data_IF_294567851819
#
_entry.id   IF_294567851819
#
_cell.length_a   1.000
_cell.length_b   1.000
_cell.length_c   1.000
_cell.angle_alpha   90.00
_cell.angle_beta   90.00
_cell.angle_gamma   90.00
#
_symmetry.space_group_name_H-M   'P 1'
#
loop_
_entity.id
_entity.type
_entity.pdbx_description
1 polymer ?
#
# COMPACT_ATOMS: atom_id res chain seq x y z
N UNK A 1 -49.71 -51.05 6.49
CA UNK A 1 -49.30 -50.46 5.27
C UNK A 1 -47.95 -49.65 6.45
N UNK A 2 -47.25 -49.72 6.07
CA UNK A 2 -45.96 -48.89 6.74
C UNK A 2 -45.33 -47.80 5.88
N UNK A 3 -45.74 -46.35 6.55
CA UNK A 3 -44.82 -45.58 5.86
C UNK A 3 -43.45 -45.57 6.57
N UNK A 4 -42.79 -45.49 5.27
CA UNK A 4 -41.19 -44.97 5.53
C UNK A 4 -41.06 -43.47 5.54
N UNK A 5 -40.67 -42.81 6.75
CA UNK A 5 -40.06 -41.33 6.25
C UNK A 5 -38.60 -41.30 5.75
N UNK A 6 -38.29 -40.84 4.66
CA UNK A 6 -37.05 -40.37 4.22
C UNK A 6 -36.42 -39.10 4.82
N UNK A 7 -35.63 -39.29 6.24
CA UNK A 7 -35.20 -38.05 6.20
C UNK A 7 -34.14 -37.55 5.42
N UNK A 8 -34.18 -36.42 4.71
CA UNK A 8 -32.94 -35.56 3.93
C UNK A 8 -31.89 -34.86 4.84
N UNK A 9 -30.86 -35.35 5.13
CA UNK A 9 -29.84 -34.47 6.01
C UNK A 9 -29.15 -33.36 4.46
N UNK A 10 -29.84 -32.56 4.69
CA UNK A 10 -29.18 -31.01 4.23
C UNK A 10 -27.59 -31.04 4.87
N UNK A 11 -26.79 -31.54 4.11
CA UNK A 11 -25.42 -30.78 4.00
C UNK A 11 -25.15 -29.31 4.04
N UNK A 12 -25.34 -28.68 5.02
CA UNK A 12 -24.65 -26.95 5.30
C UNK A 12 -23.08 -27.02 4.34
N UNK A 13 -22.50 -26.47 3.50
CA UNK A 13 -21.17 -26.27 2.76
C UNK A 13 -21.06 -24.84 3.64
N UNK A 14 -20.35 -24.74 4.89
CA UNK A 14 -19.84 -23.43 5.11
C UNK A 14 -18.51 -23.39 5.08
N UNK A 15 -18.35 -22.36 3.80
CA UNK A 15 -17.44 -21.90 2.58
C UNK A 15 -16.53 -20.95 3.96
N UNK A 16 -15.40 -21.52 4.26
CA UNK A 16 -14.26 -20.79 4.81
C UNK A 16 -13.75 -20.01 4.12
N UNK A 17 -13.81 -18.46 3.91
CA UNK A 17 -13.09 -17.71 3.25
C UNK A 17 -11.95 -17.85 3.71
N UNK A 18 -10.88 -18.56 3.72
CA UNK A 18 -9.12 -17.88 3.95
C UNK A 18 -8.87 -17.13 3.52
N UNK A 19 -8.65 -15.92 4.03
CA UNK A 19 -7.82 -14.82 3.41
C UNK A 19 -6.42 -14.90 3.43
N UNK A 20 -5.78 -14.76 2.49
CA UNK A 20 -4.46 -15.06 2.80
C UNK A 20 -3.87 -14.02 3.95
N UNK A 21 -2.38 -14.47 3.78
CA UNK A 21 -2.10 -13.67 5.29
C UNK A 21 -1.47 -12.38 4.44
N UNK A 22 -0.91 -11.90 5.53
CA UNK A 22 -0.24 -10.21 5.36
C UNK A 22 0.97 -10.55 4.58
N UNK A 23 2.02 -10.08 3.26
CA UNK A 23 3.06 -10.14 2.91
C UNK A 23 4.05 -9.12 3.07
N UNK A 24 5.04 -10.37 4.44
CA UNK A 24 5.55 -9.69 4.65
C UNK A 24 6.97 -8.42 4.01
N UNK A 25 7.20 -7.20 4.34
CA UNK A 25 8.55 -6.66 3.51
C UNK A 25 9.50 -7.64 3.05
N UNK A 26 9.75 -8.46 3.56
CA UNK A 26 11.11 -9.44 3.35
C UNK A 26 10.56 -10.23 2.53
N UNK A 27 9.13 -10.59 2.34
CA UNK A 27 8.58 -11.88 1.57
C UNK A 27 7.63 -10.52 -0.13
N UNK A 28 8.19 -9.81 -0.45
CA UNK A 28 7.06 -9.01 -1.52
C UNK A 28 8.07 -9.51 -2.73
N UNK A 29 7.35 -9.61 -3.98
CA UNK A 29 8.00 -10.44 -4.65
C UNK A 29 7.13 -8.91 -5.79
N UNK A 30 8.97 -8.46 -6.76
CA UNK A 30 8.52 -7.91 -7.50
C UNK A 30 8.48 -7.97 -8.87
N UNK A 31 7.84 -7.59 -10.12
CA UNK A 31 7.93 -7.90 -11.11
C UNK A 31 8.03 -6.53 -12.29
N UNK A 32 9.33 -5.95 -12.54
CA UNK A 32 9.48 -5.06 -13.26
C UNK A 32 8.90 -3.72 -12.12
N UNK A 33 9.08 -4.27 -11.06
CA UNK A 33 9.23 -3.14 -9.90
C UNK A 33 7.35 -2.81 -9.58
N UNK A 34 6.75 -3.56 -10.18
CA UNK A 34 5.30 -3.99 -9.70
C UNK A 34 5.29 -4.87 -8.92
N UNK A 35 4.01 -5.09 -8.15
CA UNK A 35 3.34 -6.04 -6.96
C UNK A 35 2.84 -6.28 -7.42
N UNK A 36 2.31 -7.39 -8.21
CA UNK A 36 0.78 -7.96 -8.27
C UNK A 36 -0.09 -8.49 -7.50
N UNK A 37 0.25 -9.11 -6.51
CA UNK A 37 -0.17 -9.87 -5.23
C UNK A 37 -0.52 -8.48 -3.94
N UNK A 38 -1.94 -8.55 -3.59
CA UNK A 38 -2.55 -7.70 -2.59
C UNK A 38 -1.65 -7.51 -1.35
N UNK A 39 -0.39 -6.64 -0.32
CA UNK A 39 0.33 -7.10 0.85
C UNK A 39 -0.70 -7.28 1.83
N UNK A 40 -1.75 -6.99 1.65
CA UNK A 40 -3.02 -7.41 2.81
C UNK A 40 -3.58 -9.04 2.72
N UNK A 41 -3.28 -9.70 1.63
CA UNK A 41 -3.84 -10.96 1.28
C UNK A 41 -5.07 -10.68 1.22
N UNK A 42 -5.77 -10.09 0.25
CA UNK A 42 -7.00 -9.18 -0.64
C UNK A 42 -7.85 -8.24 0.56
N UNK A 43 -7.32 -8.01 1.80
CA UNK A 43 -8.04 -7.27 2.27
C UNK A 43 -7.81 -6.03 1.04
N UNK A 44 -9.29 -5.19 1.24
CA UNK A 44 -9.09 -4.15 0.32
C UNK A 44 -8.41 -2.56 0.70
N UNK A 45 -7.95 -1.85 0.23
CA UNK A 45 -7.35 -0.64 0.71
C UNK A 45 -8.70 0.53 1.03
N UNK A 46 -8.54 1.26 1.97
CA UNK A 46 -9.29 2.42 2.14
C UNK A 46 -9.44 3.72 1.25
N UNK A 47 -10.06 3.65 0.70
CA UNK A 47 -10.08 6.06 -0.16
C UNK A 47 -9.64 6.22 1.11
N UNK A 48 -10.57 6.31 2.05
CA UNK A 48 -10.55 7.50 2.85
C UNK A 48 -9.30 7.08 4.13
N UNK A 49 -8.59 6.41 4.37
CA UNK A 49 -7.70 6.30 4.92
C UNK A 49 -6.21 6.86 3.75
N UNK A 50 -6.38 6.31 3.01
CA UNK A 50 -5.14 6.76 1.99
C UNK A 50 -5.40 8.18 1.66
N UNK A 51 -6.56 8.63 1.32
CA UNK A 51 -6.39 10.57 1.33
C UNK A 51 -6.18 10.52 2.37
N UNK A 52 -6.20 10.52 3.54
CA UNK A 52 -5.45 11.06 5.10
C UNK A 52 -4.09 10.70 5.26
N UNK A 53 -3.52 9.55 4.94
CA UNK A 53 -1.94 9.50 4.89
C UNK A 53 -1.35 10.40 4.02
N UNK A 54 -2.08 11.15 3.14
CA UNK A 54 -1.30 11.77 1.75
C UNK A 54 -0.68 13.07 2.62
N UNK A 55 -1.62 13.34 3.75
CA UNK A 55 -0.92 14.60 4.53
C UNK A 55 -1.00 14.35 5.97
N UNK A 56 -0.60 13.06 6.27
CA UNK A 56 -0.32 13.15 7.66
C UNK A 56 0.35 11.68 7.58
N UNK A 57 1.21 11.66 9.02
CA UNK A 57 1.80 10.35 9.69
C UNK A 57 3.57 10.45 8.83
N UNK A 58 3.91 8.99 8.57
CA UNK A 58 5.05 8.51 7.31
C UNK A 58 4.50 8.96 6.43
N UNK A 59 3.41 8.72 5.76
CA UNK A 59 3.03 8.75 4.15
C UNK A 59 3.41 10.21 3.96
N UNK A 60 2.29 11.20 4.32
CA UNK A 60 2.63 12.70 3.85
C UNK A 60 3.00 13.03 2.29
N UNK A 61 2.64 12.39 1.63
CA UNK A 61 3.54 12.41 -0.06
C UNK A 61 2.90 13.96 -0.31
N UNK A 62 1.52 15.17 -0.29
CA UNK A 62 1.92 15.98 -0.54
C UNK A 62 3.05 16.93 -0.18
N UNK A 63 4.20 16.75 0.88
CA UNK A 63 4.90 17.38 0.71
C UNK A 63 5.94 17.19 -0.53
N UNK A 64 5.79 15.95 -0.85
CA UNK A 64 6.88 16.34 -2.74
C UNK A 64 5.71 16.08 -3.81
N UNK A 65 4.61 16.02 -3.38
CA UNK A 65 4.21 15.80 -4.92
C UNK A 65 2.65 17.11 -4.51
N UNK A 66 2.16 17.56 -5.85
CA UNK A 66 0.83 17.92 -6.35
C UNK A 66 -0.54 16.89 -6.25
N UNK A 67 -1.52 17.45 -6.00
CA UNK A 67 -2.43 17.08 -5.87
C UNK A 67 -3.86 17.80 -5.87
N UNK A 68 -4.66 17.93 -6.99
CA UNK A 68 -5.50 18.92 -7.23
C UNK A 68 -6.65 18.38 -6.45
N UNK A 69 -7.25 17.26 -6.12
CA UNK A 69 -7.88 17.01 -5.08
C UNK A 69 -7.72 17.52 -3.36
N UNK A 70 -6.56 17.50 -3.17
CA UNK A 70 -6.29 18.06 -2.16
C UNK A 70 -5.88 19.53 -1.83
N UNK A 71 -6.23 20.31 -2.70
CA UNK A 71 -5.86 21.37 -2.64
C UNK A 71 -6.05 22.80 -1.98
N UNK A 72 -7.40 22.29 -0.90
CA UNK A 72 -7.15 22.54 0.31
C UNK A 72 -6.47 22.62 1.75
N UNK A 73 -5.25 21.77 1.86
CA UNK A 73 -4.79 21.49 2.22
C UNK A 73 -3.22 22.24 2.18
N UNK A 74 -2.84 22.77 3.30
CA UNK A 74 -1.14 24.05 2.28
C UNK A 74 -0.04 23.11 2.37
N UNK A 75 0.72 23.47 1.95
CA UNK A 75 2.39 22.70 1.40
C UNK A 75 2.77 21.52 0.85
N UNK A 76 1.76 22.18 -0.38
CA UNK A 76 2.15 20.93 -1.32
C UNK A 76 3.51 21.37 -2.45
N UNK A 77 4.31 19.84 -2.16
CA UNK A 77 5.54 20.23 -3.17
C UNK A 77 5.77 19.66 -4.08
N UNK A 78 6.66 20.19 -4.84
CA UNK A 78 6.84 20.13 -6.72
C UNK A 78 8.26 19.76 -6.82
N UNK A 79 8.72 18.61 -6.00
CA UNK A 79 9.82 17.72 -5.67
C UNK A 79 9.41 16.13 -6.47
N UNK A 80 8.79 15.85 -6.87
CA UNK A 80 7.73 14.52 -7.65
C UNK A 80 6.75 15.15 -8.75
N UNK A 81 6.73 14.40 -9.85
CA UNK A 81 5.63 14.50 -10.20
C UNK A 81 3.93 14.88 -9.33
N UNK A 82 3.40 15.76 -10.13
CA UNK A 82 1.95 16.16 -9.93
C UNK A 82 0.94 14.43 -10.11
N UNK A 83 0.15 14.15 -8.96
CA UNK A 83 -0.36 12.92 -9.12
C UNK A 83 -1.87 12.75 -9.66
N UNK A 84 -2.56 14.16 -10.01
CA UNK A 84 -3.29 14.20 -10.87
C UNK A 84 -3.06 13.09 -12.51
N UNK A 85 -4.33 11.88 -12.47
CA UNK A 85 -4.32 11.39 -13.43
C UNK A 85 -3.38 9.79 -13.34
N UNK A 86 -3.06 9.83 -11.96
CA UNK A 86 -1.66 8.88 -11.90
C UNK A 86 -2.46 7.51 -12.05
N UNK A 87 -3.69 7.28 -12.14
CA UNK A 87 -4.29 6.02 -12.26
C UNK A 87 -4.47 5.41 -13.86
N UNK A 88 -4.16 6.42 -14.45
CA UNK A 88 -4.22 6.51 -15.93
C UNK A 88 -2.90 6.25 -16.87
N UNK A 89 -1.88 6.23 -15.46
CA UNK A 89 -0.64 6.32 -16.33
C UNK A 89 -0.08 4.53 -16.00
N UNK A 90 -0.24 4.31 -14.17
CA UNK A 90 -0.14 3.58 -13.85
C UNK A 90 -1.14 2.48 -13.09
N UNK A 91 -0.57 0.87 -12.97
CA UNK A 91 -1.66 0.41 -13.28
C UNK A 91 -2.06 0.29 -11.47
N UNK A 92 -2.56 -0.21 -10.88
CA UNK A 92 -3.05 -0.63 -8.99
C UNK A 92 -1.61 -1.38 -8.94
N UNK A 93 -0.82 -2.93 -9.33
CA UNK A 93 0.10 -3.10 -9.31
C UNK A 93 1.40 -2.55 -9.19
N UNK A 94 1.90 -1.81 -10.61
CA UNK A 94 2.56 -0.48 -10.55
C UNK A 94 3.02 0.51 -9.04
N UNK A 95 1.31 1.20 -8.73
CA UNK A 95 1.57 1.85 -7.77
C UNK A 95 1.65 1.32 -6.56
N UNK A 96 1.27 0.29 -6.29
CA UNK A 96 1.63 -0.76 -4.96
C UNK A 96 3.52 -0.96 -5.18
N UNK A 97 3.83 -1.44 -6.11
CA UNK A 97 5.37 -1.07 -5.98
C UNK A 97 6.20 -0.26 -5.78
N UNK A 98 5.85 0.96 -6.45
CA UNK A 98 6.13 1.86 -6.52
C UNK A 98 6.63 3.14 -4.67
N UNK A 99 5.18 2.27 -4.32
CA UNK A 99 4.65 3.38 -2.70
C UNK A 99 5.38 2.43 -2.00
N UNK A 100 5.30 0.93 -2.21
CA UNK A 100 6.40 -0.24 -1.57
C UNK A 100 7.62 0.18 -1.47
N UNK A 101 8.39 0.42 -2.24
CA UNK A 101 10.03 0.45 -3.03
C UNK A 101 10.13 1.21 -4.32
N UNK A 102 9.82 2.56 -4.42
CA UNK A 102 10.35 3.36 -5.39
C UNK A 102 11.31 3.19 -6.20
N UNK A 103 12.71 3.15 -5.65
CA UNK A 103 14.42 2.55 -5.96
C UNK A 103 13.98 1.18 -6.77
N UNK A 104 12.92 0.60 -6.93
CA UNK A 104 13.19 -0.95 -7.52
C UNK A 104 12.84 -0.31 -9.29
N UNK A 105 12.18 0.89 -9.42
CA UNK A 105 11.55 0.95 -10.80
C UNK A 105 12.03 2.37 -11.12
N UNK A 106 12.76 3.11 -9.85
CA UNK A 106 13.36 4.64 -10.62
C UNK A 106 14.78 4.32 -8.97
N UNK A 107 15.97 4.01 -9.67
CA UNK A 107 17.21 3.85 -8.95
C UNK A 107 17.53 5.12 -8.23
N UNK A 108 17.40 6.27 -8.83
CA UNK A 108 17.93 7.35 -8.46
C UNK A 108 16.70 8.03 -7.97
N UNK A 109 15.91 7.70 -7.71
CA UNK A 109 14.56 8.44 -7.08
C UNK A 109 14.94 8.79 -5.63
N UNK A 110 14.30 10.05 -4.83
CA UNK A 110 14.50 10.15 -3.98
C UNK A 110 13.16 10.05 -3.00
N UNK A 111 11.93 9.54 -3.24
CA UNK A 111 10.88 9.11 -3.25
C UNK A 111 11.46 7.73 -1.90
N UNK A 112 11.01 7.72 -0.22
CA UNK A 112 10.81 6.93 -0.13
C UNK A 112 10.89 5.47 -0.06
N UNK A 113 11.23 4.52 0.63
CA UNK A 113 10.59 2.99 0.33
C UNK A 113 9.62 2.76 1.50
N UNK A 114 8.04 2.85 1.32
CA UNK A 114 7.72 3.12 2.38
C UNK A 114 7.07 1.76 3.39
N UNK A 115 7.55 0.25 2.69
CA UNK A 115 7.31 -0.53 2.75
C UNK A 115 8.25 -1.79 2.30
N UNK A 116 9.38 -1.21 3.32
CA UNK A 116 10.88 -1.86 3.54
C UNK A 116 11.72 -1.76 4.73
N UNK A 117 12.15 -2.63 5.30
CA UNK A 117 12.96 -2.99 6.70
C UNK A 117 14.14 -3.13 6.41
N UNK A 118 15.02 -3.56 5.94
CA UNK A 118 16.27 -4.18 5.86
C UNK A 118 16.78 -3.35 4.24
N UNK A 119 18.19 -3.69 4.00
CA UNK A 119 19.08 -3.29 2.98
C UNK A 119 19.32 -1.75 3.32
N UNK A 120 19.01 -1.63 4.22
CA UNK A 120 19.75 0.80 4.94
C UNK A 120 20.94 0.46 4.58
N UNK A 121 21.89 1.49 3.68
CA UNK A 121 23.14 1.60 4.24
C UNK A 121 23.48 1.97 5.32
N UNK A 122 22.48 3.40 6.05
CA UNK A 122 22.70 3.56 7.34
C UNK A 122 21.44 4.24 8.07
N UNK A 123 21.23 3.80 8.54
CA UNK A 123 19.83 4.18 9.39
C UNK A 123 20.28 4.71 10.67
N UNK A 124 19.79 5.65 10.91
CA UNK A 124 20.00 6.59 12.48
C UNK A 124 17.98 7.06 12.91
N UNK A 125 18.16 7.29 14.12
CA UNK A 125 17.18 7.36 14.50
C UNK A 125 17.01 9.07 14.52
N UNK A 126 15.56 9.10 14.45
CA UNK A 126 15.19 10.71 14.06
C UNK A 126 15.52 11.88 15.14
N UNK A 127 16.00 13.04 14.71
CA UNK A 127 16.99 14.10 15.85
C UNK A 127 18.07 13.66 16.42
N UNK A 128 18.43 12.68 17.04
CA UNK A 128 19.82 12.15 17.32
C UNK A 128 20.88 11.74 16.47
N UNK A 129 20.39 11.01 15.09
CA UNK A 129 21.64 10.88 14.50
C UNK A 129 22.21 9.64 15.35
N UNK A 130 21.74 9.46 16.30
CA UNK A 130 22.58 7.51 16.39
C UNK A 130 22.07 6.90 15.73
N UNK A 131 23.05 5.59 15.97
CA UNK A 131 22.45 4.36 14.82
C UNK A 131 21.26 3.46 15.72
N UNK A 132 19.99 3.54 14.70
CA UNK A 132 19.26 2.48 15.21
C UNK A 132 19.53 1.06 15.89
N UNK A 133 19.04 1.25 17.00
CA UNK A 133 18.40 0.02 17.32
C UNK A 133 17.37 -0.87 17.71
N UNK A 134 17.15 -2.33 17.41
CA UNK A 134 15.90 -2.72 17.40
C UNK A 134 15.63 -3.60 16.06
N UNK A 135 14.66 -3.92 15.94
CA UNK A 135 13.54 -4.21 14.68
C UNK A 135 13.21 -2.98 13.80
N UNK A 136 14.03 -3.05 12.78
CA UNK A 136 13.09 -1.83 11.75
C UNK A 136 11.64 -2.04 11.56
N UNK A 137 10.74 -0.91 11.52
CA UNK A 137 9.23 -1.19 11.31
C UNK A 137 9.45 -0.53 9.70
N UNK A 138 8.31 -0.99 8.72
CA UNK A 138 8.44 -0.20 8.24
C UNK A 138 7.83 1.36 7.69
N UNK A 139 8.01 1.74 6.92
CA UNK A 139 6.78 3.52 7.38
C UNK A 139 5.21 3.46 6.93
N UNK A 140 5.25 2.67 6.39
CA UNK A 140 3.75 2.14 6.06
C UNK A 140 3.27 0.74 6.22
N UNK A 141 2.20 0.18 7.25
CA UNK A 141 2.05 -1.14 7.21
C UNK A 141 1.20 -1.77 5.97
N UNK A 142 1.10 -3.02 5.60
CA UNK A 142 0.48 -3.38 4.25
C UNK A 142 -1.06 -2.51 4.03
N UNK A 143 -1.62 -2.43 4.96
CA UNK A 143 -2.79 -1.83 4.89
C UNK A 143 -2.94 -0.51 4.61
N UNK A 144 -1.60 0.08 5.27
CA UNK A 144 -1.36 1.91 4.88
C UNK A 144 -1.07 1.93 3.53
N UNK A 145 -0.39 0.56 3.00
CA UNK A 145 0.23 0.80 1.13
C UNK A 145 -1.15 0.64 0.60
N UNK A 146 -1.52 -0.24 0.89
CA UNK A 146 -2.93 -0.69 -0.18
C UNK A 146 -3.93 0.01 -0.30
N UNK A 147 -4.66 1.02 1.41
CA UNK A 147 -4.97 1.95 1.39
C UNK A 147 -4.66 3.90 0.25
N UNK A 148 -3.45 3.73 0.77
CA UNK A 148 -2.63 4.79 -0.56
C UNK A 148 -2.91 4.39 -1.94
N UNK A 149 -2.47 3.64 -2.15
CA UNK A 149 -2.72 2.73 -3.72
C UNK A 149 -4.38 3.07 -3.68
N UNK A 150 -4.96 2.67 -3.19
CA UNK A 150 -6.54 2.27 -3.72
C UNK A 150 -7.16 3.95 -3.82
N UNK A 151 -6.89 5.07 -3.15
CA UNK A 151 -6.71 6.25 -3.12
C UNK A 151 -6.02 7.03 -4.74
N UNK A 152 -4.95 6.70 -4.43
CA UNK A 152 -4.60 6.68 -6.07
C UNK A 152 -5.24 6.45 -7.27
N UNK A 153 -6.09 5.20 -7.28
CA UNK A 153 -6.38 4.53 -8.40
C UNK A 153 -7.71 5.71 -8.34
N UNK A 154 -8.28 6.52 -7.58
CA UNK A 154 -9.15 7.16 -7.85
C UNK A 154 -8.90 8.69 -8.53
N UNK A 155 -7.69 9.13 -8.82
CA UNK A 155 -7.04 10.14 -9.34
C UNK A 155 -6.76 10.03 -11.05
N UNK A 156 -7.95 10.00 -11.75
CA UNK A 156 -7.62 9.90 -13.01
C UNK A 156 -8.05 11.13 -13.97
N UNK A 157 -7.59 11.07 -15.10
CA UNK A 157 -7.96 12.53 -15.71
C UNK A 157 -9.11 12.70 -16.04
N UNK A 158 -9.68 13.68 -16.18
CA UNK A 158 -11.50 14.00 -16.71
C UNK A 158 -11.46 13.57 -18.28
#
# INVERSE_FOLDING_TARGET
MKRILTTVAALAISGQFATAAEIAPSDVVYEDGAIAASLTGGTPGDVENGRKLMNKGAGNCIACHEVTDLKDLPFHGEIGPMLDGVADRWSEAELRGIIANAKIMFEDTMMPSFYKTEGFIRLGDAYTGKAHEGEVAPLLTAQEVEDVVAYLMTLKDE
#
